data_IF_693635482726
#
_entry.id   IF_693635482726
#
_cell.length_a   1.000
_cell.length_b   1.000
_cell.length_c   1.000
_cell.angle_alpha   90.00
_cell.angle_beta   90.00
_cell.angle_gamma   90.00
#
_symmetry.space_group_name_H-M   'P 1'
#
loop_
_entity.id
_entity.type
_entity.pdbx_description
1 polymer ?
#
# COMPACT_ATOMS: atom_id res chain seq x y z
N UNK A 1 -47.26 3.00 9.28
CA UNK A 1 -46.52 3.61 8.58
C UNK A 1 -44.46 3.37 9.04
N UNK A 2 -44.02 2.60 7.59
CA UNK A 2 -42.78 2.44 7.87
C UNK A 2 -41.57 3.89 8.44
N UNK A 3 -40.98 4.07 9.75
CA UNK A 3 -40.72 5.86 9.57
C UNK A 3 -39.11 5.59 8.23
N UNK A 4 -39.51 6.64 7.72
CA UNK A 4 -38.89 6.82 6.27
C UNK A 4 -37.84 7.06 6.78
N UNK A 5 -37.56 8.09 7.93
CA UNK A 5 -36.54 8.47 8.53
C UNK A 5 -35.08 7.54 8.83
N UNK A 6 -35.83 5.97 8.86
CA UNK A 6 -34.58 4.84 9.66
C UNK A 6 -33.76 4.46 8.21
N UNK A 7 -34.65 4.64 6.57
CA UNK A 7 -33.59 4.23 5.65
C UNK A 7 -33.07 5.40 5.75
N UNK A 8 -33.47 6.52 5.51
CA UNK A 8 -32.36 7.67 5.27
C UNK A 8 -31.09 7.89 6.56
N UNK A 9 -31.83 7.42 7.33
CA UNK A 9 -30.23 7.41 7.90
C UNK A 9 -29.41 5.78 7.63
N UNK A 10 -29.61 5.01 7.36
CA UNK A 10 -29.05 3.56 6.63
C UNK A 10 -28.06 4.46 5.82
N UNK A 11 -28.97 4.63 4.49
CA UNK A 11 -28.35 5.67 3.50
C UNK A 11 -27.19 6.37 3.82
N UNK A 12 -27.05 7.51 5.09
CA UNK A 12 -26.20 8.63 5.29
C UNK A 12 -25.10 7.73 5.71
N UNK A 13 -25.13 6.92 7.34
CA UNK A 13 -24.39 5.96 7.63
C UNK A 13 -23.21 5.42 6.02
N UNK A 14 -23.92 5.10 5.20
CA UNK A 14 -23.04 4.06 4.23
C UNK A 14 -22.44 5.29 3.73
N UNK A 15 -22.90 6.61 3.66
CA UNK A 15 -22.39 7.18 2.82
C UNK A 15 -21.18 7.45 3.17
N UNK A 16 -21.28 7.82 4.79
CA UNK A 16 -20.24 8.24 5.80
C UNK A 16 -19.18 7.16 5.35
N UNK A 17 -19.53 5.94 5.95
CA UNK A 17 -18.27 4.78 5.86
C UNK A 17 -17.69 4.34 4.22
N UNK A 18 -19.02 4.53 3.39
CA UNK A 18 -17.54 5.07 1.91
C UNK A 18 -17.07 5.83 1.76
N UNK A 19 -17.12 7.48 2.23
CA UNK A 19 -16.00 8.26 2.48
C UNK A 19 -15.00 8.05 3.28
N UNK A 20 -15.16 7.05 4.17
CA UNK A 20 -14.50 6.92 5.17
C UNK A 20 -12.89 6.06 5.04
N UNK A 21 -13.49 5.45 3.13
CA UNK A 21 -12.51 4.49 2.41
C UNK A 21 -13.02 2.60 2.82
N UNK A 22 -14.60 2.80 3.50
CA UNK A 22 -14.77 1.41 3.39
C UNK A 22 -15.30 1.65 1.66
N UNK A 23 -15.01 1.09 0.74
CA UNK A 23 -15.28 0.98 -0.68
C UNK A 23 -15.95 -0.54 -0.98
N UNK A 24 -16.06 -1.06 -0.35
CA UNK A 24 -17.15 -2.27 -0.38
C UNK A 24 -18.30 -2.27 0.50
N UNK A 25 -18.31 -1.10 0.86
CA UNK A 25 -20.00 -0.74 1.52
C UNK A 25 -20.93 -0.60 0.43
N UNK A 26 -22.23 -1.67 0.63
CA UNK A 26 -23.28 -1.41 -0.05
C UNK A 26 -24.70 -1.53 0.98
N UNK A 27 -25.85 -0.51 0.14
CA UNK A 27 -27.06 -1.12 0.96
C UNK A 27 -28.34 -1.23 0.01
N UNK A 28 -28.72 -2.25 0.61
CA UNK A 28 -30.16 -2.53 0.53
C UNK A 28 -31.20 -2.51 1.14
N UNK A 29 -32.13 -1.93 0.12
CA UNK A 29 -33.51 -1.43 1.19
C UNK A 29 -35.03 -2.59 0.45
N UNK A 30 -36.18 -2.99 1.36
CA UNK A 30 -36.76 -3.60 1.38
C UNK A 30 -37.93 -3.14 0.00
N UNK A 31 -38.07 -4.25 -0.51
CA UNK A 31 -38.62 -3.97 -1.75
C UNK A 31 -40.10 -2.91 -1.32
N UNK A 32 -40.55 -2.20 -2.28
CA UNK A 32 -41.46 -1.34 -1.93
C UNK A 32 -41.42 -0.33 -0.92
N UNK A 33 -39.81 -0.19 -0.38
CA UNK A 33 -39.26 1.00 -0.19
C UNK A 33 -39.02 2.37 -0.88
N UNK A 34 -39.15 3.45 -0.83
CA UNK A 34 -39.65 5.13 -1.34
C UNK A 34 -37.54 4.85 -1.35
N UNK A 35 -36.80 4.85 -0.56
CA UNK A 35 -35.25 4.69 -0.80
C UNK A 35 -34.91 3.55 -1.99
N UNK A 36 -35.27 2.46 -2.16
CA UNK A 36 -34.81 1.32 -3.11
C UNK A 36 -33.95 1.64 -4.54
N UNK A 37 -34.74 2.84 -5.13
CA UNK A 37 -33.99 3.56 -6.38
C UNK A 37 -32.30 3.83 -5.59
N UNK A 38 -32.64 5.05 -5.09
CA UNK A 38 -31.66 5.44 -4.09
C UNK A 38 -30.46 4.72 -3.94
N UNK A 39 -30.58 3.44 -3.15
CA UNK A 39 -29.94 2.66 -2.82
C UNK A 39 -29.19 1.90 -3.87
N UNK A 40 -30.10 1.73 -5.04
CA UNK A 40 -29.30 1.02 -5.97
C UNK A 40 -28.17 1.89 -6.83
N UNK A 41 -28.86 3.31 -7.08
CA UNK A 41 -27.78 4.59 -7.45
C UNK A 41 -26.43 4.32 -6.64
N UNK A 42 -26.44 4.37 -5.46
CA UNK A 42 -25.56 4.68 -4.51
C UNK A 42 -24.38 3.41 -5.26
N UNK A 43 -25.00 2.03 -4.43
CA UNK A 43 -24.18 0.93 -4.84
C UNK A 43 -24.12 0.98 -6.50
N UNK A 44 -24.47 1.64 -7.65
CA UNK A 44 -23.67 1.89 -8.55
C UNK A 44 -22.62 2.72 -8.52
N UNK A 45 -22.92 4.10 -8.02
CA UNK A 45 -21.93 4.99 -8.01
C UNK A 45 -20.69 4.28 -7.15
N UNK A 46 -20.62 3.35 -6.15
CA UNK A 46 -19.79 2.81 -5.26
C UNK A 46 -19.21 1.60 -6.18
N UNK A 47 -19.81 0.96 -7.07
CA UNK A 47 -18.93 -0.11 -7.85
C UNK A 47 -18.23 1.08 -9.13
N UNK A 48 -18.94 2.47 -9.99
CA UNK A 48 -18.12 3.01 -10.61
C UNK A 48 -16.30 3.44 -9.75
N UNK A 49 -16.77 3.90 -8.64
CA UNK A 49 -15.46 4.51 -8.03
C UNK A 49 -15.01 3.18 -7.90
N UNK A 50 -15.04 1.79 -7.27
CA UNK A 50 -14.05 0.71 -7.68
C UNK A 50 -13.05 0.46 -8.54
N UNK A 51 -14.36 0.28 -9.87
CA UNK A 51 -13.69 0.08 -10.83
C UNK A 51 -12.57 1.41 -11.40
N UNK A 52 -13.11 2.71 -11.40
CA UNK A 52 -11.91 3.93 -11.43
C UNK A 52 -10.94 3.52 -10.56
N UNK A 53 -10.27 3.59 -9.36
CA UNK A 53 -9.54 2.85 -8.76
C UNK A 53 -8.51 2.03 -9.24
N UNK A 54 -9.13 0.31 -9.60
CA UNK A 54 -8.97 -0.41 -10.01
C UNK A 54 -8.23 0.02 -11.40
N UNK A 55 -8.87 0.47 -12.10
CA UNK A 55 -7.79 0.45 -13.37
C UNK A 55 -6.96 2.21 -13.43
N UNK A 56 -6.97 3.02 -12.52
CA UNK A 56 -5.86 3.73 -12.24
C UNK A 56 -4.53 3.29 -11.44
N UNK A 57 -4.65 1.86 -10.74
CA UNK A 57 -3.56 1.17 -10.26
C UNK A 57 -3.44 0.38 -11.67
N UNK A 58 -3.66 -0.29 -12.46
CA UNK A 58 -3.76 -1.08 -13.75
C UNK A 58 -2.60 -0.55 -14.47
N UNK A 59 -3.03 0.85 -14.67
CA UNK A 59 -1.93 2.01 -14.97
C UNK A 59 -0.80 2.16 -14.23
N UNK A 60 -1.10 2.33 -13.48
CA UNK A 60 0.58 2.55 -12.64
C UNK A 60 1.39 1.01 -12.66
N UNK A 61 1.08 0.03 -12.27
CA UNK A 61 1.47 -0.96 -12.41
C UNK A 61 1.74 -1.25 -13.74
N UNK A 62 1.13 -0.68 -15.10
CA UNK A 62 1.48 -0.76 -16.41
C UNK A 62 2.91 -0.15 -16.97
N UNK A 63 2.65 1.39 -16.27
CA UNK A 63 3.42 2.46 -16.89
C UNK A 63 5.10 2.17 -16.25
N UNK A 64 5.38 1.21 -14.86
CA UNK A 64 6.15 1.42 -14.10
C UNK A 64 6.93 -0.19 -14.71
N UNK A 65 6.17 -1.40 -15.34
CA UNK A 65 6.53 -1.99 -16.28
C UNK A 65 7.35 -2.00 -17.61
N UNK A 66 6.43 -0.65 -18.59
CA UNK A 66 7.14 -0.65 -19.80
C UNK A 66 8.39 0.40 -19.07
N UNK A 67 8.66 1.22 -17.89
CA UNK A 67 9.70 2.33 -18.04
C UNK A 67 10.60 0.97 -17.26
N UNK A 68 10.77 0.07 -16.62
CA UNK A 68 12.04 -0.68 -16.48
C UNK A 68 12.83 -1.03 -17.46
N UNK A 69 12.18 -1.85 -18.63
CA UNK A 69 12.87 -1.88 -19.94
C UNK A 69 13.93 -0.63 -20.37
N UNK A 70 13.55 0.10 -20.94
CA UNK A 70 14.17 1.28 -21.23
C UNK A 70 15.31 2.12 -20.21
N UNK A 71 15.01 2.05 -18.74
CA UNK A 71 15.94 2.20 -17.39
C UNK A 71 17.57 1.20 -18.44
N UNK A 72 16.96 -0.58 -18.15
CA UNK A 72 18.29 -1.05 -17.83
C UNK A 72 18.82 -0.79 -19.72
N UNK A 73 18.39 -0.18 -20.61
CA UNK A 73 18.73 -0.32 -21.78
C UNK A 73 19.73 0.95 -21.72
N UNK A 74 18.80 1.83 -21.27
CA UNK A 74 20.22 3.29 -20.84
C UNK A 74 21.22 2.47 -20.07
N UNK A 75 20.95 2.23 -18.82
CA UNK A 75 22.37 1.32 -18.36
C UNK A 75 23.72 0.78 -18.90
N UNK A 76 23.07 -0.05 -20.04
CA UNK A 76 23.83 -0.95 -20.85
C UNK A 76 24.22 -0.23 -21.90
N UNK A 77 23.70 0.93 -22.23
CA UNK A 77 24.41 1.99 -23.73
C UNK A 77 25.24 2.93 -22.61
N UNK A 78 25.29 3.24 -21.31
CA UNK A 78 26.18 3.96 -20.71
C UNK A 78 27.05 3.02 -20.11
N UNK A 79 26.87 1.79 -19.99
CA UNK A 79 28.13 0.91 -20.17
C UNK A 79 29.77 0.66 -20.72
N UNK A 80 28.87 0.56 -21.98
CA UNK A 80 29.21 0.54 -23.40
C UNK A 80 30.14 1.65 -23.87
N UNK A 81 29.58 2.93 -23.21
CA UNK A 81 30.07 4.64 -23.70
C UNK A 81 31.33 4.68 -23.30
N UNK A 82 32.29 4.88 -24.68
CA UNK A 82 33.63 4.68 -24.48
C UNK A 82 34.13 6.47 -24.34
N UNK A 83 32.93 7.34 -24.50
CA UNK A 83 32.94 9.12 -25.08
C UNK A 83 32.75 9.50 -23.67
N UNK A 84 32.32 8.93 -22.59
CA UNK A 84 31.96 9.58 -20.94
C UNK A 84 33.10 9.52 -20.15
N UNK A 85 33.77 10.60 -19.32
CA UNK A 85 34.61 10.51 -18.08
C UNK A 85 33.57 9.59 -17.20
N UNK A 86 34.59 8.93 -16.25
CA UNK A 86 34.35 8.16 -14.96
C UNK A 86 33.18 9.09 -14.30
N UNK A 87 33.33 10.54 -14.13
CA UNK A 87 32.59 11.22 -13.25
C UNK A 87 31.26 11.35 -14.26
N UNK A 88 31.04 10.95 -15.62
CA UNK A 88 29.75 11.69 -15.90
C UNK A 88 28.98 10.26 -16.14
N UNK A 89 29.43 9.19 -16.45
CA UNK A 89 29.14 7.68 -16.19
C UNK A 89 28.45 7.66 -15.13
N UNK A 90 29.36 7.98 -13.91
CA UNK A 90 28.83 7.73 -12.32
C UNK A 90 27.67 8.54 -12.02
N UNK A 91 27.45 9.94 -12.79
CA UNK A 91 26.43 11.04 -12.84
C UNK A 91 25.16 10.35 -12.95
N UNK A 92 25.58 9.70 -14.47
CA UNK A 92 24.17 9.50 -15.36
C UNK A 92 23.41 8.18 -14.91
N UNK A 93 24.28 7.24 -13.97
CA UNK A 93 24.26 6.04 -13.57
C UNK A 93 23.40 6.06 -12.09
N UNK A 94 23.72 7.27 -11.43
CA UNK A 94 23.14 7.61 -10.21
C UNK A 94 21.78 8.09 -10.48
N UNK A 95 21.61 9.27 -11.80
CA UNK A 95 20.10 9.57 -12.02
C UNK A 95 19.13 8.43 -12.48
N UNK A 96 19.72 7.42 -13.10
CA UNK A 96 19.12 6.03 -13.16
C UNK A 96 18.45 5.55 -11.80
N UNK A 97 19.25 5.17 -11.45
CA UNK A 97 19.39 4.84 -9.97
C UNK A 97 17.80 5.34 -9.18
N UNK A 98 18.14 7.14 -8.97
CA UNK A 98 17.08 7.64 -8.57
C UNK A 98 15.41 7.12 -9.16
N UNK A 99 16.00 7.47 -10.19
CA UNK A 99 14.08 7.09 -11.30
C UNK A 99 13.90 5.50 -11.16
N UNK A 100 14.53 4.38 -10.72
CA UNK A 100 14.70 3.64 -10.76
C UNK A 100 13.56 3.48 -9.09
N UNK A 101 14.28 4.01 -8.10
CA UNK A 101 13.59 4.45 -6.50
C UNK A 101 12.38 4.78 -6.69
N UNK A 102 12.12 5.71 -7.57
CA UNK A 102 11.20 6.89 -7.73
C UNK A 102 9.99 6.06 -8.31
N UNK A 103 10.42 5.13 -9.14
CA UNK A 103 9.22 4.12 -9.38
C UNK A 103 8.99 3.28 -8.57
N UNK A 104 9.63 2.75 -8.23
CA UNK A 104 8.99 1.61 -6.71
C UNK A 104 9.04 2.67 -5.92
N UNK A 105 8.92 3.47 -5.23
CA UNK A 105 8.35 4.38 -4.11
C UNK A 105 6.71 4.64 -4.67
N UNK A 106 6.52 4.77 -6.34
CA UNK A 106 5.01 5.44 -6.95
C UNK A 106 4.28 3.76 -6.63
N UNK A 107 4.85 2.92 -7.22
CA UNK A 107 4.22 1.47 -7.06
C UNK A 107 4.03 0.96 -5.42
N UNK A 108 5.01 1.27 -4.73
CA UNK A 108 4.63 1.07 -3.27
C UNK A 108 3.52 1.94 -2.70
N UNK A 109 3.26 3.33 -2.64
CA UNK A 109 1.99 3.84 -2.79
C UNK A 109 1.09 3.57 -3.38
N UNK A 110 1.22 2.96 -4.97
CA UNK A 110 -0.41 2.74 -5.44
C UNK A 110 -0.63 1.58 -4.90
N UNK A 111 -0.10 0.62 -4.37
CA UNK A 111 -0.39 -0.90 -3.14
C UNK A 111 -0.90 -0.38 -2.09
N UNK A 112 -0.45 0.53 -1.27
CA UNK A 112 -0.76 1.20 0.42
C UNK A 112 -2.06 1.39 -0.07
N UNK A 113 -2.73 2.66 -1.06
CA UNK A 113 -3.97 2.78 -1.54
C UNK A 113 -5.19 2.01 -1.08
N UNK A 114 -4.59 0.83 -1.15
CA UNK A 114 -5.67 -0.65 -0.77
C UNK A 114 -6.33 -0.16 0.54
N UNK A 115 -7.96 -0.30 0.80
CA UNK A 115 -8.62 0.03 1.82
C UNK A 115 -8.71 -1.80 2.27
N UNK A 116 -8.08 -2.59 1.63
CA UNK A 116 -7.67 -4.09 2.05
C UNK A 116 -5.78 -4.61 2.25
N UNK A 117 -5.24 -3.59 2.71
CA UNK A 117 -4.22 -4.35 3.15
C UNK A 117 -4.23 -4.54 4.52
N UNK A 118 -5.15 -6.32 4.58
CA UNK A 118 -5.66 -6.83 5.69
C UNK A 118 -3.81 -6.77 6.61
N UNK A 119 -3.52 -6.46 7.41
CA UNK A 119 -2.51 -6.57 8.57
C UNK A 119 -2.97 -8.30 8.78
N UNK A 120 -2.47 -8.76 8.57
CA UNK A 120 -2.25 -10.48 9.29
C UNK A 120 -1.26 -10.07 10.39
N UNK A 121 -1.75 -9.71 11.49
CA UNK A 121 -1.25 -9.36 12.96
C UNK A 121 -0.55 -11.10 12.89
N UNK A 122 0.44 -11.22 13.54
CA UNK A 122 1.05 -12.28 14.04
C UNK A 122 1.89 -12.03 15.18
N UNK A 123 1.72 -13.19 16.14
CA UNK A 123 2.83 -12.68 17.16
C UNK A 123 3.90 -13.86 16.87
N UNK A 124 4.76 -13.24 15.98
CA UNK A 124 6.09 -13.76 15.81
C UNK A 124 6.97 -14.10 17.15
N UNK A 125 7.78 -15.49 17.37
CA UNK A 125 8.99 -15.09 17.94
C UNK A 125 9.66 -14.42 17.83
N UNK A 126 9.91 -13.11 18.59
CA UNK A 126 10.68 -11.66 18.37
C UNK A 126 12.04 -12.35 18.43
N UNK A 127 13.01 -13.03 19.22
CA UNK A 127 13.93 -13.51 19.43
C UNK A 127 14.09 -14.05 18.13
N UNK A 128 13.64 -15.11 17.58
CA UNK A 128 13.86 -15.98 16.33
C UNK A 128 13.93 -14.79 15.08
N UNK A 129 13.11 -14.11 14.92
CA UNK A 129 12.69 -13.06 14.06
C UNK A 129 13.71 -12.19 13.97
N UNK A 130 14.25 -11.20 14.77
CA UNK A 130 14.92 -10.64 15.04
C UNK A 130 16.63 -11.22 14.76
N UNK A 131 16.43 -12.47 14.94
CA UNK A 131 18.10 -13.44 14.56
C UNK A 131 17.96 -14.06 13.07
N UNK A 132 17.01 -13.51 12.56
CA UNK A 132 16.41 -14.45 11.17
C UNK A 132 17.04 -12.86 10.40
N UNK A 133 16.55 -11.68 10.56
CA UNK A 133 16.69 -10.17 10.04
C UNK A 133 18.00 -9.88 10.47
N UNK A 134 18.73 -9.61 11.63
CA UNK A 134 20.01 -9.16 12.11
C UNK A 134 21.15 -9.22 10.68
N UNK A 135 21.00 -10.58 9.50
CA UNK A 135 21.51 -10.65 8.73
C UNK A 135 21.93 -9.43 8.14
N UNK A 136 20.21 -9.24 7.51
CA UNK A 136 19.69 -8.46 6.57
C UNK A 136 20.42 -7.07 6.81
N UNK A 137 20.15 -6.56 7.99
CA UNK A 137 20.16 -5.50 8.54
C UNK A 137 21.98 -5.22 8.44
N UNK A 138 22.47 -6.21 9.03
CA UNK A 138 23.73 -5.43 9.12
C UNK A 138 25.02 -5.85 7.69
N UNK A 139 24.21 -6.16 6.35
CA UNK A 139 24.49 -6.12 5.04
C UNK A 139 24.54 -4.73 5.06
N UNK A 140 23.26 -3.82 5.26
CA UNK A 140 23.13 -2.39 4.87
C UNK A 140 23.85 -2.05 5.89
N UNK A 141 24.06 -2.18 6.88
CA UNK A 141 25.04 -0.99 8.06
C UNK A 141 26.21 -1.69 8.43
N UNK A 142 27.22 -2.08 7.56
CA UNK A 142 28.32 -2.51 7.84
C UNK A 142 29.48 -1.94 9.07
N UNK A 143 28.88 -0.67 9.35
CA UNK A 143 29.36 -0.10 10.69
C UNK A 143 28.96 -0.08 11.96
N UNK A 144 27.42 -0.45 11.83
CA UNK A 144 27.55 -0.73 13.47
C UNK A 144 27.02 -2.34 13.85
N UNK A 145 28.18 -2.95 14.57
CA UNK A 145 27.32 -4.40 15.00
C UNK A 145 26.21 -4.84 15.92
N UNK A 146 25.85 -5.57 15.64
CA UNK A 146 24.09 -5.44 15.77
C UNK A 146 24.80 -7.03 17.13
N UNK A 147 23.59 -7.19 18.03
CA UNK A 147 24.22 -8.75 18.98
C UNK A 147 22.89 -8.89 19.99
N UNK A 148 22.02 -9.63 20.06
CA UNK A 148 20.99 -9.90 20.60
C UNK A 148 21.74 -10.15 21.87
N UNK A 149 21.37 -9.05 23.17
CA UNK A 149 21.63 -9.78 24.64
C UNK A 149 20.17 -10.32 25.30
N UNK A 150 20.46 -11.35 25.65
CA UNK A 150 18.80 -11.68 26.54
C UNK A 150 19.06 -11.74 27.73
N UNK A 151 18.40 -10.60 27.88
CA UNK A 151 18.00 -9.55 29.30
C UNK A 151 16.98 -10.58 30.32
N UNK A 152 17.50 -10.66 31.26
CA UNK A 152 16.88 -12.13 32.56
C UNK A 152 16.00 -10.93 33.21
N UNK A 153 15.31 -9.72 32.92
CA UNK A 153 14.49 -9.05 33.59
C UNK A 153 12.46 -9.51 33.44
N UNK A 154 12.13 -10.38 34.38
CA UNK A 154 11.25 -10.56 34.71
C UNK A 154 9.91 -9.08 33.88
N UNK A 155 9.30 -9.18 32.95
CA UNK A 155 8.27 -8.59 32.38
C UNK A 155 7.05 -9.11 32.92
N UNK A 156 7.10 -8.46 34.53
CA UNK A 156 5.36 -8.70 35.28
C UNK A 156 4.88 -7.18 35.23
N UNK A 157 3.99 -7.17 34.08
CA UNK A 157 2.66 -5.69 34.05
C UNK A 157 1.74 -5.99 32.75
N UNK A 158 1.01 -6.91 33.73
CA UNK A 158 -0.68 -6.40 33.50
C UNK A 158 -1.10 -5.79 32.57
N UNK A 159 -1.26 -5.95 31.54
CA UNK A 159 -2.69 -5.08 30.66
C UNK A 159 -3.87 -4.97 31.54
N UNK A 160 -4.08 -3.88 31.99
CA UNK A 160 -5.52 -3.46 32.52
C UNK A 160 -6.23 -2.26 31.23
N UNK A 161 -7.03 -3.07 30.99
CA UNK A 161 -8.42 -2.51 29.90
C UNK A 161 -8.80 -1.34 30.90
N UNK A 162 -8.75 0.05 30.39
CA UNK A 162 -10.00 1.13 31.06
C UNK A 162 -9.93 2.41 29.95
#
# INVERSE_FOLDING_TARGET
MRPHWQDMLKLEAAAQRFGDGHLNERIHFDEGSSFERLGIAFNQMADNINALIASKKQLIDGIAHELRTPLVRLRYRLEMSDNLSAAESQALNRDISQLEALIEELLTYARLDRPQNELHLSEPDLPLWLSTHLADIQAVTPIKRYGLKRSRKAIMRRWICA
#
